data_IF_134753966764
#
_entry.id   IF_134753966764
#
_cell.length_a   1.000
_cell.length_b   1.000
_cell.length_c   1.000
_cell.angle_alpha   90.00
_cell.angle_beta   90.00
_cell.angle_gamma   90.00
#
_symmetry.space_group_name_H-M   'P 1'
#
loop_
_entity.id
_entity.type
_entity.pdbx_description
1 polymer ?
#
# COMPACT_ATOMS: atom_id res chain seq x y z
N UNK A 1 -24.91 -0.67 29.55
CA UNK A 1 -23.55 -0.73 28.65
C UNK A 1 -22.48 0.10 29.05
N UNK A 2 -21.70 0.24 29.56
CA UNK A 2 -20.81 1.38 29.45
C UNK A 2 -20.55 1.65 27.67
N UNK A 3 -20.68 2.40 27.17
CA UNK A 3 -20.38 2.80 26.08
C UNK A 3 -19.30 3.02 25.80
N UNK A 4 -18.44 2.81 25.40
CA UNK A 4 -17.14 2.30 25.59
C UNK A 4 -16.71 3.48 23.93
N UNK A 5 -16.80 4.65 24.28
CA UNK A 5 -16.56 5.53 22.85
C UNK A 5 -15.09 5.97 23.08
N UNK A 6 -14.42 4.89 23.11
CA UNK A 6 -12.89 5.44 23.00
C UNK A 6 -13.15 5.71 21.98
N UNK A 7 -12.80 6.73 21.43
CA UNK A 7 -12.26 7.28 20.41
C UNK A 7 -10.49 7.07 20.73
N UNK A 8 -10.21 6.04 21.09
CA UNK A 8 -8.49 5.56 21.00
C UNK A 8 -7.66 6.16 19.88
N UNK A 9 -8.06 7.02 19.23
CA UNK A 9 -7.53 7.15 17.78
C UNK A 9 -8.40 8.60 17.41
N UNK A 10 -7.71 9.19 16.70
CA UNK A 10 -7.66 10.67 16.54
C UNK A 10 -7.44 10.72 14.86
N UNK A 11 -7.99 11.65 14.30
CA UNK A 11 -7.02 11.86 12.52
C UNK A 11 -5.83 12.36 12.58
N UNK A 12 -5.10 11.52 11.70
CA UNK A 12 -4.14 11.97 11.35
C UNK A 12 -4.12 13.33 10.68
N UNK A 13 -3.28 14.40 10.75
CA UNK A 13 -2.68 15.21 9.81
C UNK A 13 -2.54 14.80 8.80
N UNK A 14 -2.34 15.87 7.28
CA UNK A 14 -1.68 15.88 5.73
C UNK A 14 -0.38 15.35 6.15
N UNK A 15 0.60 16.23 6.82
CA UNK A 15 2.01 16.30 7.06
C UNK A 15 2.32 14.86 8.15
N UNK A 16 1.54 13.81 9.13
CA UNK A 16 2.09 13.18 9.69
C UNK A 16 1.61 11.53 8.85
N UNK A 17 0.27 11.62 7.73
CA UNK A 17 0.49 10.56 6.72
C UNK A 17 1.80 10.79 5.67
N UNK A 18 1.75 12.27 5.54
CA UNK A 18 2.24 11.67 4.13
C UNK A 18 4.29 10.92 4.80
N UNK A 19 4.63 11.74 6.08
CA UNK A 19 5.43 11.09 6.31
C UNK A 19 5.48 9.31 6.86
N UNK A 20 4.76 9.38 7.36
CA UNK A 20 4.51 7.36 7.41
C UNK A 20 4.29 6.46 5.88
N UNK A 21 4.11 7.42 5.23
CA UNK A 21 4.29 6.95 3.22
C UNK A 21 5.22 6.69 3.32
N UNK A 22 6.24 7.72 3.57
CA UNK A 22 7.94 7.93 3.07
C UNK A 22 8.54 6.80 4.10
N UNK A 23 8.05 6.78 5.10
CA UNK A 23 8.71 5.71 6.05
C UNK A 23 8.66 4.00 6.36
N UNK A 24 6.67 3.76 5.52
CA UNK A 24 6.68 2.89 6.14
C UNK A 24 7.04 1.68 4.30
N UNK A 25 7.50 0.66 4.59
CA UNK A 25 7.90 -0.11 3.00
C UNK A 25 7.08 -0.42 2.40
N UNK A 26 5.94 -1.46 3.26
CA UNK A 26 4.69 -2.17 2.37
C UNK A 26 3.33 -1.69 3.37
N UNK A 27 2.39 -2.21 2.64
CA UNK A 27 1.37 -2.64 3.22
C UNK A 27 0.62 -3.48 2.38
N UNK A 28 -0.85 -3.42 2.26
CA UNK A 28 -1.40 -4.29 1.59
C UNK A 28 -2.90 -3.94 0.43
N UNK A 29 -2.44 -4.02 -0.49
CA UNK A 29 -3.52 -3.89 -1.53
C UNK A 29 -4.76 -4.44 -2.08
N UNK A 30 -5.69 -3.98 -1.67
CA UNK A 30 -6.89 -4.55 -1.78
C UNK A 30 -7.39 -4.22 -3.38
N UNK A 31 -7.97 -4.99 -3.94
CA UNK A 31 -8.55 -5.34 -5.53
C UNK A 31 -9.43 -6.10 -5.44
N UNK A 32 -10.79 -5.50 -6.36
CA UNK A 32 -11.99 -6.51 -6.40
C UNK A 32 -12.43 -6.77 -7.57
N UNK A 33 -12.96 -7.54 -8.21
CA UNK A 33 -13.36 -7.52 -9.64
C UNK A 33 -15.10 -8.88 -9.38
N UNK A 34 -15.73 -8.33 -9.40
CA UNK A 34 -17.03 -9.13 -9.42
C UNK A 34 -17.62 -8.54 -8.02
N UNK A 35 -17.46 -9.49 -7.43
CA UNK A 35 -18.23 -9.52 -6.62
C UNK A 35 -16.86 -10.67 -5.32
N UNK A 36 -15.81 -10.35 -6.32
CA UNK A 36 -14.22 -11.02 -5.18
C UNK A 36 -13.95 -9.96 -4.75
N UNK A 37 -13.09 -10.23 -3.65
CA UNK A 37 -12.18 -9.72 -3.11
C UNK A 37 -10.80 -10.04 -3.26
N UNK A 38 -9.53 -9.78 -3.42
CA UNK A 38 -8.21 -10.14 -3.14
C UNK A 38 -7.40 -9.11 -2.64
N UNK A 39 -6.65 -9.32 -1.91
CA UNK A 39 -5.77 -8.71 -0.60
C UNK A 39 -4.27 -9.35 -0.66
N UNK A 40 -3.09 -8.43 -1.11
CA UNK A 40 -1.79 -8.92 -1.38
C UNK A 40 -1.12 -7.96 -0.35
N UNK A 41 -0.04 -8.39 0.52
CA UNK A 41 0.87 -7.33 0.63
C UNK A 41 1.87 -7.26 0.04
N UNK A 42 2.40 -5.48 -0.61
CA UNK A 42 3.17 -4.88 -1.29
C UNK A 42 4.01 -4.12 -0.79
N UNK A 43 5.24 -4.07 -1.27
CA UNK A 43 6.23 -2.70 -1.43
C UNK A 43 5.58 -1.15 -1.68
N UNK A 44 5.92 -0.42 -1.75
CA UNK A 44 5.47 0.82 -2.18
C UNK A 44 6.30 1.76 -1.93
N UNK A 45 5.86 2.54 -3.39
CA UNK A 45 6.90 3.82 -3.47
C UNK A 45 6.28 4.47 -3.48
N UNK A 46 6.44 5.95 -2.73
CA UNK A 46 5.48 6.83 -2.78
C UNK A 46 6.34 7.97 -2.96
N UNK A 47 5.28 9.26 -3.53
CA UNK A 47 6.65 10.57 -3.99
C UNK A 47 5.85 11.27 -3.69
N UNK A 48 4.95 11.68 -3.12
CA UNK A 48 3.97 12.82 -2.46
C UNK A 48 2.71 13.12 -3.20
N UNK A 49 2.38 12.24 -4.16
CA UNK A 49 1.14 12.52 -4.69
C UNK A 49 0.77 11.38 -5.86
N UNK A 50 1.27 10.23 -5.33
CA UNK A 50 0.95 8.62 -5.52
C UNK A 50 1.64 7.65 -5.53
N UNK A 51 1.25 6.57 -5.16
CA UNK A 51 1.76 5.28 -5.08
C UNK A 51 1.72 4.65 -5.85
N UNK A 52 3.04 3.62 -5.92
CA UNK A 52 3.47 2.75 -6.95
C UNK A 52 4.02 2.02 -6.65
N UNK A 53 3.20 0.11 -7.35
CA UNK A 53 3.63 -1.00 -6.77
C UNK A 53 4.29 -1.76 -7.99
N UNK A 54 4.92 -2.34 -7.51
CA UNK A 54 6.20 -3.72 -8.69
C UNK A 54 4.93 -5.04 -8.16
N UNK A 55 3.73 -5.44 -9.48
CA UNK A 55 3.44 -6.75 -9.43
C UNK A 55 3.99 -7.43 -9.95
N UNK A 56 3.94 -8.98 -9.39
CA UNK A 56 5.26 -9.56 -10.15
C UNK A 56 3.53 -10.03 -10.91
N UNK A 57 3.58 -9.97 -12.79
CA UNK A 57 2.30 -10.63 -13.13
C UNK A 57 3.01 -11.82 -13.99
N UNK A 58 2.73 -12.98 -13.89
CA UNK A 58 2.50 -14.18 -14.85
C UNK A 58 1.28 -14.13 -15.41
N UNK A 59 1.28 -14.92 -16.73
CA UNK A 59 0.06 -15.18 -17.47
C UNK A 59 -0.76 -15.85 -16.68
N UNK A 60 -1.77 -15.94 -16.37
CA UNK A 60 -2.90 -16.88 -15.31
C UNK A 60 -2.65 -16.68 -14.04
N UNK A 61 -1.97 -15.07 -13.77
CA UNK A 61 -2.26 -15.02 -12.07
C UNK A 61 -3.07 -14.17 -11.55
N UNK A 62 -3.90 -14.78 -11.01
CA UNK A 62 -5.49 -13.72 -9.88
C UNK A 62 -5.35 -12.80 -10.23
N UNK A 63 -4.04 -12.31 -9.46
CA UNK A 63 -3.25 -10.55 -9.10
C UNK A 63 -4.20 -9.65 -10.78
N UNK A 64 -3.33 -10.32 -11.64
CA UNK A 64 -3.38 -9.63 -13.59
C UNK A 64 -4.99 -9.61 -13.58
N UNK A 65 -5.58 -10.24 -13.21
CA UNK A 65 -6.99 -10.25 -13.64
C UNK A 65 -7.85 -9.00 -12.59
N UNK A 66 -7.35 -9.14 -11.50
CA UNK A 66 -7.81 -8.60 -10.36
C UNK A 66 -7.67 -6.83 -10.64
N UNK A 67 -6.46 -6.66 -11.06
CA UNK A 67 -5.84 -5.24 -11.02
C UNK A 67 -6.55 -4.73 -12.19
N UNK A 68 -6.78 -5.21 -13.78
CA UNK A 68 -7.33 -4.88 -14.69
C UNK A 68 -8.93 -4.64 -14.65
N UNK A 69 -9.92 -5.22 -13.88
CA UNK A 69 -10.66 -5.02 -13.55
C UNK A 69 -11.77 -3.83 -12.26
N UNK A 70 -10.29 -3.92 -11.42
CA UNK A 70 -10.35 -2.60 -10.28
C UNK A 70 -11.17 -1.04 -10.70
N UNK A 71 -11.99 -1.39 -10.20
CA UNK A 71 -12.47 0.17 -10.41
C UNK A 71 -11.48 1.55 -9.01
N UNK A 72 -11.88 0.56 -8.03
CA UNK A 72 -11.38 1.58 -7.22
C UNK A 72 -10.60 0.58 -6.16
N UNK A 73 -9.13 0.76 -6.22
CA UNK A 73 -8.37 0.06 -5.21
C UNK A 73 -8.48 0.66 -3.98
N UNK A 74 -8.02 -0.13 -2.71
CA UNK A 74 -8.06 0.24 -1.24
C UNK A 74 -6.33 -0.03 -1.46
N UNK A 75 -5.33 0.76 -0.29
CA UNK A 75 -4.48 0.05 -0.08
C UNK A 75 -4.43 0.63 1.46
N UNK A 76 -3.95 -0.14 2.63
CA UNK A 76 -4.32 0.06 3.95
C UNK A 76 -2.62 -0.02 4.48
N UNK A 77 -1.76 0.74 5.41
CA UNK A 77 -0.96 0.53 6.33
C UNK A 77 -1.22 0.60 7.58
N UNK A 78 -0.75 -0.03 8.39
CA UNK A 78 -1.09 0.56 9.71
C UNK A 78 0.59 -0.16 10.51
N UNK A 79 0.76 -0.18 11.78
CA UNK A 79 2.02 -0.21 12.52
C UNK A 79 0.73 -0.17 14.51
N UNK A 80 1.34 -1.36 15.27
CA UNK A 80 0.93 -0.94 16.39
C UNK A 80 2.46 -1.39 17.29
N UNK A 81 2.34 -1.11 18.28
CA UNK A 81 3.33 -0.82 19.06
C UNK A 81 3.06 -1.16 21.09
N UNK A 82 3.63 -2.31 21.38
CA UNK A 82 3.52 -1.94 22.71
C UNK A 82 3.50 -0.76 23.95
N UNK A 83 2.86 -0.21 24.50
CA UNK A 83 3.39 0.56 25.49
C UNK A 83 3.84 0.10 26.77
N UNK A 84 4.49 1.11 27.57
CA UNK A 84 4.54 0.76 29.26
C UNK A 84 3.73 -0.24 29.50
N UNK A 85 2.30 0.32 29.36
CA UNK A 85 0.97 -0.21 29.85
C UNK A 85 0.34 -1.40 29.49
N UNK A 86 0.64 -2.30 29.68
CA UNK A 86 -0.01 -4.14 29.13
C UNK A 86 -1.33 -3.84 28.31
N UNK A 87 -2.16 -2.72 28.63
CA UNK A 87 -3.90 -2.38 28.19
C UNK A 87 -3.65 -1.62 27.24
N UNK A 88 -2.67 -0.97 26.90
CA UNK A 88 -2.52 -0.15 25.78
C UNK A 88 -1.34 -0.60 24.66
N UNK A 89 -1.84 -0.02 23.36
CA UNK A 89 -0.97 0.17 22.45
C UNK A 89 -0.84 1.14 21.77
N UNK A 90 0.43 1.58 20.91
CA UNK A 90 0.02 2.59 20.18
C UNK A 90 0.10 2.46 18.71
N UNK A 91 -0.90 2.63 18.40
CA UNK A 91 -1.08 2.06 16.73
C UNK A 91 -1.66 3.17 15.84
N UNK A 92 -1.40 3.08 14.84
CA UNK A 92 -1.71 4.33 13.84
C UNK A 92 -2.26 2.99 12.40
N UNK A 93 -3.07 3.67 11.79
CA UNK A 93 -3.50 3.45 10.26
C UNK A 93 -3.88 4.31 9.51
N UNK A 94 -3.46 3.88 7.89
CA UNK A 94 -3.78 4.69 7.37
C UNK A 94 -4.79 4.01 6.06
N UNK A 95 -5.59 4.06 5.25
CA UNK A 95 -6.76 3.82 4.24
C UNK A 95 -6.63 4.93 3.54
N UNK A 96 -6.06 4.06 1.89
CA UNK A 96 -5.82 5.04 0.60
C UNK A 96 -7.22 4.33 -0.12
N UNK A 97 -7.51 5.39 -0.54
CA UNK A 97 -8.22 4.85 -1.94
C UNK A 97 -8.09 5.53 -2.84
N UNK A 98 -8.38 4.78 -4.05
CA UNK A 98 -8.06 5.39 -5.33
C UNK A 98 -7.97 4.48 -6.36
N UNK A 99 -7.49 5.07 -7.96
CA UNK A 99 -7.30 4.19 -9.21
C UNK A 99 -6.28 3.97 -9.57
N UNK A 100 -6.35 2.69 -9.95
CA UNK A 100 -4.98 1.90 -10.51
C UNK A 100 -5.08 1.71 -11.90
N UNK A 101 -3.78 3.04 -12.27
CA UNK A 101 -3.55 3.38 -14.03
C UNK A 101 -2.32 2.71 -14.46
N UNK A 102 -1.97 2.41 -15.67
CA UNK A 102 -0.39 1.87 -15.84
C UNK A 102 0.41 3.26 -15.99
N UNK A 103 1.98 3.08 -16.04
CA UNK A 103 2.78 4.00 -16.41
C UNK A 103 2.74 4.85 -17.53
N UNK A 104 2.74 6.16 -17.83
CA UNK A 104 3.09 6.49 -18.75
C UNK A 104 4.99 6.16 -19.39
N UNK A 105 4.74 6.70 -20.60
CA UNK A 105 6.27 6.39 -20.96
C UNK A 105 7.63 6.95 -20.35
N UNK A 106 7.00 8.41 -19.51
CA UNK A 106 8.15 8.51 -18.76
C UNK A 106 8.38 8.54 -17.61
N UNK A 107 7.07 8.09 -17.01
CA UNK A 107 7.04 7.36 -15.85
C UNK A 107 7.63 6.24 -15.64
N UNK A 108 7.86 5.23 -17.07
CA UNK A 108 8.06 4.23 -16.69
C UNK A 108 10.21 4.27 -17.09
N UNK A 109 10.31 5.41 -17.60
CA UNK A 109 11.85 5.77 -17.83
C UNK A 109 12.29 6.07 -16.72
N UNK A 110 11.36 6.68 -15.46
CA UNK A 110 11.92 6.76 -14.25
C UNK A 110 12.01 5.45 -13.71
N UNK A 111 11.04 4.40 -13.62
CA UNK A 111 11.32 3.42 -12.83
C UNK A 111 12.38 1.89 -13.61
N UNK A 112 13.00 2.69 -14.78
CA UNK A 112 14.09 2.04 -15.16
C UNK A 112 15.47 1.86 -14.69
N UNK A 113 15.32 3.19 -14.16
CA UNK A 113 17.14 3.59 -13.07
C UNK A 113 17.09 2.32 -11.86
N UNK A 114 18.37 2.04 -11.42
CA UNK A 114 18.37 0.93 -10.45
C UNK A 114 18.30 1.72 -9.16
N UNK A 115 18.42 3.17 -9.32
CA UNK A 115 18.13 3.72 -7.84
C UNK A 115 16.68 3.88 -7.37
N UNK A 116 15.44 3.56 -8.26
CA UNK A 116 14.45 3.90 -8.05
C UNK A 116 13.70 2.37 -7.67
N UNK A 117 14.70 1.29 -8.29
CA UNK A 117 14.24 0.06 -8.24
C UNK A 117 15.06 -0.70 -6.83
N UNK A 118 16.17 -0.19 -6.26
CA UNK A 118 16.57 -0.12 -4.67
C UNK A 118 15.45 0.54 -3.73
N UNK A 119 14.59 1.18 -4.46
CA UNK A 119 13.53 1.85 -3.33
C UNK A 119 12.54 1.17 -2.97
N UNK A 120 12.43 -0.02 -3.60
CA UNK A 120 11.24 -1.23 -3.55
C UNK A 120 11.91 -1.88 -3.17
N UNK A 121 11.40 -2.76 -1.89
CA UNK A 121 12.09 -3.69 -0.83
C UNK A 121 11.51 -5.02 -1.68
N UNK A 122 12.52 -5.54 -1.90
CA UNK A 122 12.80 -6.96 -2.28
C UNK A 122 11.81 -8.00 -1.44
N UNK A 123 10.36 -7.82 -2.07
CA UNK A 123 9.67 -8.97 -1.41
C UNK A 123 9.90 -10.31 -2.69
N UNK A 124 11.05 -11.46 -1.92
CA UNK A 124 11.22 -12.24 -2.66
C UNK A 124 9.85 -13.03 -2.26
N UNK A 125 9.10 -13.37 -3.28
CA UNK A 125 8.59 -14.58 -3.27
C UNK A 125 9.10 -15.73 -3.76
N UNK A 126 9.09 -16.74 -3.13
CA UNK A 126 9.32 -17.87 -3.32
C UNK A 126 10.96 -18.12 -4.37
N UNK A 127 11.21 -19.40 -4.54
CA UNK A 127 12.93 -19.44 -4.93
C UNK A 127 12.55 -19.27 -6.57
N UNK A 128 11.91 -18.55 -7.23
CA UNK A 128 12.22 -18.48 -8.53
C UNK A 128 12.92 -17.87 -8.77
N UNK A 129 13.50 -17.11 -9.88
CA UNK A 129 14.88 -16.61 -10.16
C UNK A 129 14.24 -15.45 -10.83
N UNK A 130 14.32 -13.63 -10.01
CA UNK A 130 13.90 -12.40 -10.60
C UNK A 130 13.87 -12.15 -12.05
N UNK A 131 14.87 -12.98 -13.02
CA UNK A 131 14.67 -13.01 -14.11
C UNK A 131 13.44 -13.84 -15.01
N UNK A 132 12.97 -14.44 -13.64
CA UNK A 132 11.49 -15.58 -14.68
C UNK A 132 9.99 -14.77 -14.05
N UNK A 133 10.41 -14.07 -13.44
CA UNK A 133 9.51 -13.14 -12.85
C UNK A 133 8.99 -11.63 -14.08
N UNK A 134 7.92 -11.51 -14.21
CA UNK A 134 7.41 -10.53 -15.29
C UNK A 134 7.32 -9.59 -14.34
N UNK A 135 7.60 -8.34 -13.66
CA UNK A 135 7.09 -7.22 -13.22
C UNK A 135 6.58 -5.99 -13.94
N UNK A 136 5.41 -5.62 -13.33
CA UNK A 136 4.80 -4.54 -13.89
C UNK A 136 4.60 -3.70 -12.81
N UNK A 137 5.06 -1.97 -13.27
CA UNK A 137 5.21 -1.45 -12.11
C UNK A 137 3.41 -0.34 -12.34
N UNK A 138 2.50 -0.54 -11.44
CA UNK A 138 1.25 0.01 -11.44
C UNK A 138 1.42 1.32 -10.60
N UNK A 139 0.11 2.51 -10.96
CA UNK A 139 -0.08 3.61 -10.24
C UNK A 139 -1.06 3.90 -9.09
N UNK A 140 -1.25 4.10 -8.04
CA UNK A 140 -2.27 4.40 -7.22
C UNK A 140 -2.30 5.89 -7.09
N UNK A 141 -3.08 6.21 -8.22
CA UNK A 141 -3.60 7.74 -7.94
C UNK A 141 -4.75 7.93 -6.90
N UNK A 142 -4.20 8.39 -5.98
CA UNK A 142 -4.73 8.60 -4.54
C UNK A 142 -6.14 9.77 -4.78
N UNK A 143 -7.22 9.17 -4.26
CA UNK A 143 -8.49 9.82 -4.73
C UNK A 143 -8.83 10.27 -2.81
N UNK A 144 -8.71 9.46 -1.96
CA UNK A 144 -9.25 9.66 -0.50
C UNK A 144 -7.98 8.65 0.37
N UNK A 145 -7.81 9.72 1.43
CA UNK A 145 -6.89 9.66 2.37
C UNK A 145 -7.41 9.35 3.46
N UNK A 146 -7.13 8.61 4.71
CA UNK A 146 -8.16 8.81 6.05
C UNK A 146 -6.70 8.10 7.14
N UNK A 147 -6.29 9.03 8.09
CA UNK A 147 -5.01 8.20 8.92
C UNK A 147 -5.41 8.55 10.34
N UNK A 148 -5.33 7.45 10.94
CA UNK A 148 -5.68 7.11 12.50
C UNK A 148 -4.41 7.02 13.05
N UNK A 149 -4.31 7.78 14.60
CA UNK A 149 -3.31 7.40 15.23
C UNK A 149 -3.85 7.04 16.55
N UNK A 150 -3.16 6.64 17.92
CA UNK A 150 -3.70 6.67 18.92
C UNK A 150 -3.33 7.87 19.58
N UNK A 151 -4.32 8.50 20.52
CA UNK A 151 -4.01 9.17 21.27
C UNK A 151 -3.01 9.18 22.57
N UNK A 152 -1.88 10.46 22.44
CA UNK A 152 -0.73 9.85 23.57
C UNK A 152 -1.10 10.49 24.69
#
# INVERSE_FOLDING_TARGET
MKHIEYAYTVGMDDEAVDDRLRTTESGVLALAGGNDAYAVPLAHYYDGGALYFRLGVTDGSAKRGYWETTETACYTLYGAEPTSDPKQFDSWSIVITGSLTELSEAERERFDTAEINDRFSPIRVFDEAIEDIEVTVVKLEIEETTGRTTVS
#
